data_IF_551269706944
#
_entry.id   IF_551269706944
#
_cell.length_a   1.000
_cell.length_b   1.000
_cell.length_c   1.000
_cell.angle_alpha   90.00
_cell.angle_beta   90.00
_cell.angle_gamma   90.00
#
_symmetry.space_group_name_H-M   'P 1'
#
loop_
_entity.id
_entity.type
_entity.pdbx_description
1 polymer ?
#
# COMPACT_ATOMS: atom_id res chain seq x y z
N UNK A 1 16.25 32.80 37.29
CA UNK A 1 15.93 32.94 35.72
C UNK A 1 17.07 32.61 34.61
N UNK A 2 17.22 31.69 34.32
CA UNK A 2 17.76 30.75 33.19
C UNK A 2 16.69 30.38 31.87
N UNK A 3 17.21 31.04 31.04
CA UNK A 3 16.53 31.06 29.52
C UNK A 3 16.26 29.73 28.52
N UNK A 4 15.23 28.91 28.72
CA UNK A 4 15.13 27.74 28.16
C UNK A 4 15.20 28.14 26.87
N UNK A 5 15.83 27.45 26.15
CA UNK A 5 15.90 27.27 24.77
C UNK A 5 14.55 26.61 23.85
N UNK A 6 14.44 27.49 22.56
CA UNK A 6 13.51 26.85 21.54
C UNK A 6 14.50 26.21 20.83
N UNK A 7 13.78 24.24 21.05
CA UNK A 7 14.14 23.88 20.53
C UNK A 7 12.83 23.36 19.21
N UNK A 8 13.49 24.09 18.52
CA UNK A 8 12.39 24.43 17.47
C UNK A 8 12.61 22.92 16.33
N UNK A 9 11.48 21.69 16.79
CA UNK A 9 11.68 20.49 16.52
C UNK A 9 11.44 20.73 14.53
N UNK A 10 12.75 20.37 13.56
CA UNK A 10 12.51 20.22 12.31
C UNK A 10 11.40 19.40 11.36
N UNK A 11 10.39 19.84 11.59
CA UNK A 11 9.25 18.99 10.61
C UNK A 11 10.15 18.56 9.37
N UNK A 12 11.15 17.71 9.63
CA UNK A 12 11.53 16.79 8.41
C UNK A 12 10.30 15.85 7.56
N UNK A 13 9.76 16.15 5.93
CA UNK A 13 8.90 15.11 5.80
C UNK A 13 9.15 13.89 6.01
N UNK A 14 8.09 13.11 6.79
CA UNK A 14 8.54 11.58 7.18
C UNK A 14 8.75 11.13 6.23
N UNK A 15 10.08 10.88 5.37
CA UNK A 15 9.63 9.94 4.14
C UNK A 15 9.40 8.84 4.54
N UNK A 16 8.39 7.96 4.64
CA UNK A 16 7.97 6.57 4.63
C UNK A 16 8.39 5.60 3.90
N UNK A 17 9.25 5.36 4.47
CA UNK A 17 10.35 4.41 4.10
C UNK A 17 9.20 3.34 3.75
N UNK A 18 9.41 2.78 2.14
CA UNK A 18 8.59 1.53 2.20
C UNK A 18 8.86 0.00 2.84
N UNK A 19 7.87 -0.44 3.96
CA UNK A 19 8.10 -1.40 4.68
C UNK A 19 9.02 -2.49 3.58
N UNK A 20 10.04 -3.32 4.49
CA UNK A 20 11.18 -4.37 3.71
C UNK A 20 9.79 -5.10 2.62
N UNK A 21 9.15 -5.09 2.73
CA UNK A 21 7.77 -6.11 2.04
C UNK A 21 7.57 -5.40 1.20
N UNK A 22 7.85 -4.06 0.81
CA UNK A 22 7.11 -2.93 -0.19
C UNK A 22 7.92 -3.29 -1.21
N UNK A 23 7.07 -3.53 -2.09
CA UNK A 23 7.43 -3.40 -3.86
C UNK A 23 7.36 -1.51 -4.42
N UNK A 24 8.43 -1.39 -5.43
CA UNK A 24 8.61 -0.44 -5.91
C UNK A 24 8.56 -0.98 -7.79
N UNK A 25 7.53 0.14 -8.30
CA UNK A 25 7.69 -0.07 -9.95
C UNK A 25 8.03 1.44 -10.22
N UNK A 26 8.66 1.27 -11.07
CA UNK A 26 9.17 3.00 -11.82
C UNK A 26 8.70 3.13 -13.33
N UNK A 27 7.68 3.87 -13.79
CA UNK A 27 6.92 4.12 -14.78
C UNK A 27 7.77 5.07 -15.55
N UNK A 28 7.78 5.24 -17.17
CA UNK A 28 7.94 6.89 -18.22
C UNK A 28 6.55 7.07 -18.29
N UNK A 29 6.66 8.40 -19.04
CA UNK A 29 5.76 9.26 -19.07
C UNK A 29 4.67 8.59 -20.00
N UNK A 30 4.86 7.28 -20.64
CA UNK A 30 4.01 6.84 -21.64
C UNK A 30 3.64 5.40 -20.89
N UNK A 31 3.88 5.40 -19.27
CA UNK A 31 3.09 3.87 -18.45
C UNK A 31 3.85 3.16 -18.91
N UNK A 32 5.55 3.12 -19.28
CA UNK A 32 6.04 2.11 -19.65
C UNK A 32 6.58 1.42 -18.25
N UNK A 33 6.61 0.47 -17.88
CA UNK A 33 7.55 0.19 -16.76
C UNK A 33 9.35 0.31 -17.30
N UNK A 34 9.84 0.76 -16.42
CA UNK A 34 11.34 1.44 -16.56
C UNK A 34 11.80 0.28 -15.33
N UNK A 35 11.64 0.12 -14.45
CA UNK A 35 12.12 -0.79 -13.28
C UNK A 35 11.01 -1.26 -12.60
N UNK A 36 11.44 -2.88 -12.61
CA UNK A 36 10.53 -3.21 -11.03
C UNK A 36 11.37 -3.98 -9.78
N UNK A 37 11.31 -3.39 -9.20
CA UNK A 37 12.40 -4.59 -7.85
C UNK A 37 11.63 -6.07 -7.36
N UNK A 38 12.26 -6.61 -6.88
CA UNK A 38 12.34 -8.62 -6.44
C UNK A 38 10.61 -8.40 -5.71
N UNK A 39 10.27 -7.16 -4.85
CA UNK A 39 9.44 -7.09 -4.15
C UNK A 39 8.48 -6.85 -5.11
N UNK A 40 8.34 -5.89 -5.69
CA UNK A 40 7.33 -5.58 -6.27
C UNK A 40 6.64 -7.04 -7.23
N UNK A 41 7.35 -7.74 -7.58
CA UNK A 41 7.72 -8.89 -8.82
C UNK A 41 6.53 -9.40 -8.35
N UNK A 42 7.42 -9.85 -6.98
CA UNK A 42 6.25 -11.06 -5.45
C UNK A 42 5.08 -10.37 -5.15
N UNK A 43 5.10 -8.60 -5.06
CA UNK A 43 3.30 -8.67 -4.50
C UNK A 43 2.56 -8.74 -6.10
N UNK A 44 2.76 -8.13 -7.19
CA UNK A 44 2.83 -8.32 -8.56
C UNK A 44 2.44 -10.08 -8.80
N UNK A 45 3.06 -10.75 -8.47
CA UNK A 45 2.26 -12.11 -8.82
C UNK A 45 1.36 -12.38 -8.18
N UNK A 46 0.47 -11.93 -7.17
CA UNK A 46 -0.79 -11.73 -6.02
C UNK A 46 -1.80 -11.83 -7.17
N UNK A 47 -1.60 -11.04 -8.19
CA UNK A 47 -2.48 -10.62 -9.42
C UNK A 47 -3.03 -12.07 -10.32
N UNK A 48 -1.93 -12.73 -10.55
CA UNK A 48 -1.71 -13.82 -11.34
C UNK A 48 -0.57 -13.98 -11.80
N UNK A 49 0.07 -15.08 -13.09
CA UNK A 49 0.97 -15.95 -12.77
C UNK A 49 2.12 -14.94 -14.03
N UNK A 50 1.61 -14.60 -14.83
CA UNK A 50 2.30 -13.81 -15.69
C UNK A 50 3.48 -12.75 -15.25
N UNK A 51 3.52 -12.82 -14.58
CA UNK A 51 5.00 -11.66 -13.49
C UNK A 51 6.37 -11.93 -14.04
N UNK A 52 6.84 -12.63 -14.73
CA UNK A 52 7.89 -12.59 -15.11
C UNK A 52 8.39 -11.72 -16.93
N UNK A 53 7.36 -11.81 -17.06
CA UNK A 53 7.03 -11.22 -18.49
C UNK A 53 6.21 -9.40 -18.52
N UNK A 54 6.32 -9.37 -17.31
CA UNK A 54 5.53 -7.99 -17.24
C UNK A 54 6.75 -6.36 -17.57
N UNK A 55 7.85 -6.42 -17.58
CA UNK A 55 8.83 -5.85 -18.11
C UNK A 55 8.72 -5.74 -19.30
N UNK A 56 8.27 -6.10 -20.01
CA UNK A 56 8.46 -6.86 -21.73
C UNK A 56 6.66 -6.73 -22.26
N UNK A 57 5.87 -7.14 -21.37
CA UNK A 57 4.26 -6.86 -21.76
C UNK A 57 3.96 -5.48 -22.24
N UNK A 58 3.19 -5.52 -22.96
CA UNK A 58 2.95 -3.91 -23.08
C UNK A 58 1.58 -3.46 -22.06
N UNK A 59 1.40 -2.19 -21.61
CA UNK A 59 0.80 -1.60 -20.63
C UNK A 59 -0.83 -2.41 -19.89
N UNK A 60 -1.27 -2.89 -21.69
CA UNK A 60 -2.63 -3.37 -21.29
C UNK A 60 -2.80 -5.03 -20.42
N UNK A 61 -1.64 -5.60 -20.47
CA UNK A 61 -1.20 -6.78 -19.67
C UNK A 61 -1.02 -6.89 -18.21
N UNK A 62 -0.60 -5.32 -17.61
CA UNK A 62 -1.02 -5.22 -16.01
C UNK A 62 -2.29 -4.89 -15.44
N UNK A 63 -2.66 -5.65 -14.00
CA UNK A 63 -3.27 -5.24 -13.94
C UNK A 63 -4.43 -4.12 -14.06
N UNK A 64 -5.88 -3.88 -14.56
CA UNK A 64 -6.29 -2.67 -14.61
C UNK A 64 -6.12 -1.97 -13.84
N UNK A 65 -6.40 -1.88 -12.59
CA UNK A 65 -6.06 -1.28 -11.09
C UNK A 65 -4.90 -0.64 -10.80
N UNK A 66 -4.11 -0.78 -11.80
CA UNK A 66 -2.66 -0.23 -11.73
C UNK A 66 -1.93 0.53 -12.90
N UNK A 67 -2.88 0.32 -13.83
CA UNK A 67 -2.71 0.79 -15.32
C UNK A 67 -3.74 2.26 -15.06
N UNK A 68 -4.84 2.20 -14.39
CA UNK A 68 -5.80 3.24 -13.78
C UNK A 68 -4.88 4.28 -13.02
N UNK A 69 -4.59 3.82 -12.01
CA UNK A 69 -4.02 3.97 -11.01
C UNK A 69 -2.14 5.07 -11.62
N UNK A 70 -1.71 4.61 -11.74
CA UNK A 70 -0.80 5.03 -12.59
C UNK A 70 -1.10 5.96 -13.79
N UNK A 71 -2.00 6.16 -14.29
CA UNK A 71 -2.80 7.01 -15.50
C UNK A 71 -3.16 8.43 -14.37
N UNK A 72 -3.84 8.04 -13.48
CA UNK A 72 -3.98 9.13 -12.36
C UNK A 72 -2.92 9.92 -11.90
N UNK A 73 -2.24 9.17 -11.42
CA UNK A 73 -1.05 10.12 -10.99
C UNK A 73 -0.11 10.34 -12.59
N UNK A 74 0.07 9.94 -13.53
CA UNK A 74 0.77 10.88 -14.54
C UNK A 74 -0.27 12.28 -15.25
N UNK A 75 -1.75 12.08 -15.14
CA UNK A 75 -2.90 13.04 -15.41
C UNK A 75 -2.11 14.43 -14.27
N UNK A 76 -2.05 14.15 -12.95
CA UNK A 76 -1.89 15.19 -11.81
C UNK A 76 -0.48 15.68 -12.04
N UNK A 77 0.56 14.99 -12.13
CA UNK A 77 1.85 15.13 -12.69
C UNK A 77 1.75 16.25 -13.94
N UNK A 78 1.51 15.80 -15.23
CA UNK A 78 1.22 16.47 -16.12
C UNK A 78 0.72 18.47 -15.91
N UNK A 79 -0.85 18.07 -15.27
CA UNK A 79 -0.91 19.30 -14.81
C UNK A 79 -0.48 20.19 -13.81
N UNK A 80 0.63 19.70 -12.62
CA UNK A 80 1.36 20.31 -12.35
C UNK A 80 2.63 20.99 -12.96
N UNK A 81 3.50 20.36 -13.85
CA UNK A 81 4.39 20.74 -14.52
C UNK A 81 3.56 21.56 -15.91
N UNK A 82 2.53 21.39 -15.83
CA UNK A 82 2.22 22.69 -16.97
C UNK A 82 1.62 23.90 -16.19
N UNK A 83 1.16 23.81 -14.58
CA UNK A 83 0.78 25.23 -13.98
C UNK A 83 2.11 25.36 -13.32
N UNK A 84 3.86 24.71 -14.05
CA UNK A 84 5.01 25.48 -13.05
C UNK A 84 4.98 24.88 -11.53
N UNK A 85 4.19 24.23 -10.93
CA UNK A 85 4.24 23.61 -9.26
C UNK A 85 5.14 22.18 -9.11
N UNK A 86 6.07 22.56 -8.80
CA UNK A 86 7.12 21.66 -8.83
C UNK A 86 7.39 21.34 -6.72
N UNK A 87 6.06 21.39 -6.31
CA UNK A 87 5.60 20.80 -5.32
C UNK A 87 5.61 19.03 -5.76
N UNK A 88 6.40 18.33 -4.88
CA UNK A 88 5.79 17.09 -5.06
C UNK A 88 4.59 16.44 -4.25
N UNK A 89 3.71 15.47 -5.19
CA UNK A 89 2.61 15.31 -4.75
C UNK A 89 2.72 13.47 -4.44
N UNK A 90 2.04 12.75 -3.24
CA UNK A 90 1.68 11.45 -3.26
C UNK A 90 0.17 11.43 -3.72
N UNK A 91 -0.13 10.10 -4.71
CA UNK A 91 -1.99 9.76 -4.55
C UNK A 91 -1.57 8.03 -4.07
N UNK A 92 -2.42 8.09 -2.81
CA UNK A 92 -2.72 6.53 -2.61
C UNK A 92 -4.20 5.80 -2.95
N UNK A 93 -4.12 4.61 -2.81
CA UNK A 93 -5.54 3.55 -3.62
C UNK A 93 -5.21 2.27 -2.75
N UNK A 94 -6.37 1.71 -2.14
CA UNK A 94 -6.10 0.82 -1.52
C UNK A 94 -6.88 -0.15 -2.43
N UNK A 95 -6.15 -1.24 -2.63
CA UNK A 95 -6.74 -2.40 -4.04
C UNK A 95 -6.77 -3.85 -3.14
N UNK A 96 -8.41 -4.11 -2.93
CA UNK A 96 -8.37 -5.39 -2.63
C UNK A 96 -8.32 -6.50 -3.50
N UNK A 97 -8.15 -6.10 -4.48
CA UNK A 97 -8.63 -7.56 -5.50
C UNK A 97 -7.77 -8.82 -5.54
N UNK A 98 -7.14 -8.65 -4.17
CA UNK A 98 -5.82 -9.30 -3.77
C UNK A 98 -5.62 -9.75 -2.12
N UNK A 99 -5.12 -10.85 -1.93
CA UNK A 99 -4.60 -11.09 -0.21
C UNK A 99 -3.21 -11.41 0.33
N UNK A 100 -2.74 -10.68 0.91
CA UNK A 100 -3.35 -9.59 1.78
C UNK A 100 -3.15 -8.40 0.55
N UNK A 101 -4.76 -7.13 1.13
CA UNK A 101 -4.78 -6.07 0.33
C UNK A 101 -3.86 -5.38 0.13
N UNK A 102 -3.79 -4.49 -0.85
CA UNK A 102 -2.06 -3.54 -1.25
C UNK A 102 -2.82 -2.06 -1.35
N UNK A 103 -1.51 -1.52 -0.28
CA UNK A 103 -1.73 -0.07 -0.77
C UNK A 103 -1.14 0.22 -2.03
N UNK A 104 -1.43 1.08 -2.70
CA UNK A 104 -1.04 1.35 -3.59
C UNK A 104 -0.64 3.01 -4.00
N UNK A 105 0.48 3.62 -4.27
CA UNK A 105 1.01 5.02 -3.43
C UNK A 105 2.16 4.84 -4.64
N UNK A 106 1.68 6.27 -5.02
CA UNK A 106 1.68 6.88 -6.27
C UNK A 106 2.30 8.31 -6.68
N UNK A 107 4.00 8.35 -6.84
CA UNK A 107 4.66 9.82 -6.69
C UNK A 107 5.15 10.04 -7.96
N UNK A 108 5.31 11.29 -8.47
CA UNK A 108 4.96 11.86 -9.63
C UNK A 108 6.62 12.83 -9.46
N UNK A 109 7.48 12.36 -10.27
CA UNK A 109 8.64 12.77 -10.39
C UNK A 109 9.01 13.80 -11.74
N UNK A 110 9.22 14.92 -11.60
CA UNK A 110 9.39 15.54 -12.71
C UNK A 110 11.01 16.07 -13.15
N UNK A 111 11.51 15.67 -14.30
CA UNK A 111 13.09 15.32 -14.41
C UNK A 111 13.26 17.14 -15.56
N UNK A 112 13.87 17.67 -14.72
CA UNK A 112 13.92 19.52 -14.81
C UNK A 112 14.54 19.81 -15.72
N UNK A 113 15.57 18.81 -16.50
CA UNK A 113 16.53 18.97 -17.60
C UNK A 113 15.77 18.65 -18.68
N UNK A 114 15.01 18.05 -18.78
CA UNK A 114 14.30 17.40 -20.13
C UNK A 114 13.07 17.16 -20.31
N UNK A 115 12.64 17.80 -19.29
CA UNK A 115 10.92 17.74 -19.22
C UNK A 115 10.50 16.24 -19.32
N UNK A 116 10.94 15.05 -19.35
CA UNK A 116 10.99 13.89 -18.59
C UNK A 116 10.18 13.84 -17.42
N UNK A 117 9.15 13.05 -17.60
CA UNK A 117 7.77 12.76 -16.18
C UNK A 117 8.25 11.31 -15.93
N UNK A 118 8.53 10.78 -14.48
CA UNK A 118 8.55 9.30 -13.95
C UNK A 118 7.56 9.30 -12.89
N UNK A 119 6.66 8.32 -12.82
CA UNK A 119 5.89 8.19 -11.92
C UNK A 119 6.68 6.81 -11.24
N UNK A 120 6.58 6.78 -9.75
CA UNK A 120 6.91 5.94 -8.65
C UNK A 120 5.69 5.49 -8.27
N UNK A 121 5.45 3.98 -8.19
CA UNK A 121 4.49 3.30 -7.94
C UNK A 121 5.37 2.41 -6.94
N UNK A 122 4.61 2.61 -5.39
CA UNK A 122 4.85 1.80 -4.28
C UNK A 122 3.78 0.67 -3.89
N UNK A 123 4.01 -0.59 -4.01
CA UNK A 123 2.95 -1.37 -3.28
C UNK A 123 3.22 -2.08 -1.82
N UNK A 124 2.22 -1.72 -1.33
CA UNK A 124 2.98 -1.88 0.20
C UNK A 124 1.68 -2.75 0.65
N UNK A 125 2.16 -4.22 0.81
CA UNK A 125 1.12 -5.01 1.87
C UNK A 125 0.50 -4.47 2.92
N UNK A 126 -0.95 -4.41 2.96
CA UNK A 126 -1.75 -3.79 4.53
C UNK A 126 -1.69 -5.48 5.18
N UNK A 127 -1.22 -5.14 5.78
CA UNK A 127 -1.22 -6.22 7.15
C UNK A 127 -2.85 -5.96 7.79
N UNK A 128 -3.73 -7.14 7.31
CA UNK A 128 -4.51 -8.24 8.47
C UNK A 128 -4.05 -8.06 9.50
N UNK A 129 -4.36 -7.18 10.22
CA UNK A 129 -4.50 -7.24 11.75
C UNK A 129 -5.71 -8.46 12.00
N UNK A 130 -5.03 -10.04 12.20
CA UNK A 130 -5.70 -10.52 12.42
C UNK A 130 -7.20 -10.36 13.72
N UNK A 131 -8.18 -10.34 13.43
CA UNK A 131 -8.83 -9.52 14.22
C UNK A 131 -9.17 -11.01 14.97
N UNK A 132 -8.62 -10.55 16.30
CA UNK A 132 -8.36 -11.27 17.50
C UNK A 132 -9.78 -10.60 18.27
N UNK A 133 -10.94 -10.42 17.98
CA UNK A 133 -12.20 -10.89 18.88
C UNK A 133 -11.37 -11.40 20.35
N UNK A 134 -10.51 -10.75 20.97
CA UNK A 134 -10.29 -11.12 22.05
C UNK A 134 -11.70 -10.42 22.77
N UNK A 135 -12.85 -10.81 23.13
CA UNK A 135 -13.55 -10.66 24.29
C UNK A 135 -13.56 -11.64 25.78
N UNK A 136 -12.24 -11.08 26.47
CA UNK A 136 -12.28 -12.03 27.78
C UNK A 136 -12.86 -11.40 28.97
N UNK A 137 -13.80 -11.85 29.22
CA UNK A 137 -14.80 -11.99 30.82
C UNK A 137 -16.57 -11.46 30.85
N UNK A 138 -17.21 -11.88 30.46
CA UNK A 138 -18.95 -12.26 31.27
C UNK A 138 -19.44 -13.93 30.88
N UNK A 139 -19.81 -14.47 31.91
CA UNK A 139 -19.51 -14.22 33.59
C UNK A 139 -19.28 -15.62 33.87
N UNK A 140 -18.62 -15.85 35.26
CA UNK A 140 -18.93 -17.28 35.98
C UNK A 140 -19.99 -16.47 37.18
N UNK A 141 -20.97 -17.19 37.12
CA UNK A 141 -22.10 -17.16 38.39
C UNK A 141 -23.03 -17.63 37.80
N UNK A 142 -23.72 -18.72 37.79
CA UNK A 142 -24.06 -19.12 39.20
C UNK A 142 -23.73 -21.04 39.68
N UNK A 143 -23.67 -21.44 40.38
CA UNK A 143 -23.84 -22.62 40.47
C UNK A 143 -25.45 -23.09 40.93
N UNK A 144 -25.42 -24.24 41.16
CA UNK A 144 -26.26 -25.13 42.11
C UNK A 144 -27.85 -25.44 41.66
N UNK A 145 -28.40 -26.63 42.45
CA UNK A 145 -29.72 -27.69 42.41
C UNK A 145 -30.63 -27.55 41.01
N UNK A 146 -30.86 -28.72 41.11
CA UNK A 146 -31.39 -29.85 41.56
C UNK A 146 -30.80 -31.15 40.42
N UNK A 147 -29.49 -32.36 40.83
CA UNK A 147 -30.42 -33.11 41.25
C UNK A 147 -31.32 -34.63 40.57
N UNK A 148 -30.07 -35.46 40.12
CA UNK A 148 -30.64 -36.85 40.58
C UNK A 148 -32.20 -36.96 39.15
N UNK A 149 -31.84 -37.92 38.64
CA UNK A 149 -31.91 -39.70 39.12
C UNK A 149 -31.39 -40.18 37.93
N UNK A 150 -30.41 -41.38 38.05
CA UNK A 150 -29.45 -42.19 37.20
C UNK A 150 -30.67 -43.53 36.70
N UNK A 151 -30.17 -43.72 35.98
CA UNK A 151 -30.54 -45.28 34.86
C UNK A 151 -31.45 -46.13 35.94
N UNK A 152 -31.84 -47.17 34.99
CA UNK A 152 -31.75 -48.74 35.10
C UNK A 152 -32.53 -49.52 33.88
N UNK A 153 -31.43 -50.30 34.06
CA UNK A 153 -32.07 -51.40 32.52
C UNK A 153 -33.09 -51.59 32.38
N UNK A 154 -33.97 -52.19 31.46
CA UNK A 154 -33.85 -53.65 30.96
C UNK A 154 -34.56 -53.45 29.48
#
# INVERSE_FOLDING_TARGET
MPRSALQNQGNSPRLLLPSPDSGMIVFSSSARILHMNGSARALMALFGTSHELWPQMAPESMPSILTEFCGDVLVQLRHRVEAQDWAQFEMRRICHMVTPALLLTGFGVPNATNREIRVILTLTPLSSMPCTAQNPRHSQLSADILASVSHALS
#
